data_IF_817407471277
#
_entry.id   IF_817407471277
#
_cell.length_a   1.000
_cell.length_b   1.000
_cell.length_c   1.000
_cell.angle_alpha   90.00
_cell.angle_beta   90.00
_cell.angle_gamma   90.00
#
_symmetry.space_group_name_H-M   'P 1'
#
loop_
_entity.id
_entity.type
_entity.pdbx_description
1 polymer ?
#
# COMPACT_ATOMS: atom_id res chain seq x y z
N UNK A 1 -4.43 7.65 8.73
CA UNK A 1 -4.47 7.27 7.28
C UNK A 1 -3.21 7.51 7.10
N UNK A 2 -2.34 7.06 6.61
CA UNK A 2 -1.07 6.92 5.91
C UNK A 2 -1.49 7.94 5.11
N UNK A 3 -1.54 9.17 5.03
CA UNK A 3 -1.41 9.71 3.88
C UNK A 3 -0.42 9.96 3.09
N UNK A 4 -0.15 9.38 1.75
CA UNK A 4 0.95 10.18 0.92
C UNK A 4 1.35 11.62 1.54
N UNK A 5 2.02 12.05 0.44
CA UNK A 5 2.07 13.78 0.42
C UNK A 5 0.72 14.25 -0.28
N UNK A 6 0.15 15.41 0.96
CA UNK A 6 -1.34 15.93 0.57
C UNK A 6 -1.21 17.16 -0.53
N UNK A 7 -0.64 16.55 -1.31
CA UNK A 7 -0.72 16.54 -2.86
C UNK A 7 -1.97 16.35 -3.97
N UNK A 8 -2.70 15.65 -3.54
CA UNK A 8 -4.28 15.32 -4.26
C UNK A 8 -4.15 14.50 -5.41
N UNK A 9 -2.62 14.04 -5.49
CA UNK A 9 -2.38 13.17 -6.27
C UNK A 9 -2.54 11.24 -6.20
N UNK A 10 -2.32 11.03 -5.35
CA UNK A 10 -1.35 10.00 -4.95
C UNK A 10 -0.24 9.84 -5.13
N UNK A 11 0.62 10.47 -5.24
CA UNK A 11 1.88 10.36 -5.64
C UNK A 11 1.65 10.28 -6.87
N UNK A 12 1.08 10.09 -8.04
CA UNK A 12 1.43 10.12 -9.47
C UNK A 12 2.04 10.93 -10.02
N UNK A 13 2.37 11.94 -9.61
CA UNK A 13 2.85 13.20 -10.39
C UNK A 13 4.61 13.28 -10.28
N UNK A 14 5.29 12.87 -11.67
CA UNK A 14 6.86 12.97 -11.91
C UNK A 14 7.40 11.36 -11.73
N UNK A 15 6.72 10.97 -12.12
CA UNK A 15 6.87 9.22 -12.06
C UNK A 15 7.45 8.71 -13.15
N UNK A 16 8.89 8.02 -12.98
CA UNK A 16 9.47 8.00 -14.71
C UNK A 16 9.42 5.94 -14.32
N UNK A 17 8.74 5.44 -15.81
CA UNK A 17 8.75 4.34 -15.78
C UNK A 17 9.93 3.15 -16.17
N UNK A 18 11.21 3.83 -16.14
CA UNK A 18 12.43 3.27 -16.00
C UNK A 18 12.69 3.06 -14.61
N UNK A 19 12.16 4.04 -13.79
CA UNK A 19 12.50 3.39 -11.86
C UNK A 19 11.19 2.30 -11.40
N UNK A 20 10.48 1.47 -12.36
CA UNK A 20 9.59 0.65 -12.38
C UNK A 20 10.51 -0.16 -11.53
N UNK A 21 11.27 -0.95 -12.33
CA UNK A 21 11.88 -2.02 -11.19
C UNK A 21 13.03 -1.75 -9.80
N UNK A 22 13.32 -0.68 -10.10
CA UNK A 22 13.83 -0.25 -8.89
C UNK A 22 13.03 0.11 -7.16
N UNK A 23 11.68 0.66 -7.92
CA UNK A 23 10.76 0.90 -7.03
C UNK A 23 10.38 -0.36 -6.08
N UNK A 24 10.05 -0.93 -7.51
CA UNK A 24 9.66 -2.13 -6.96
C UNK A 24 10.36 -2.78 -5.76
N UNK A 25 11.53 -3.04 -6.31
CA UNK A 25 12.45 -3.98 -5.58
C UNK A 25 12.72 -3.14 -3.97
N UNK A 26 12.39 -1.91 -3.94
CA UNK A 26 12.51 -0.77 -2.75
C UNK A 26 11.19 -1.20 -1.68
N UNK A 27 9.86 -1.62 -2.83
CA UNK A 27 8.82 -2.19 -1.99
C UNK A 27 8.70 -3.63 -1.55
N UNK A 28 9.33 -4.64 -1.93
CA UNK A 28 9.82 -5.68 -1.65
C UNK A 28 10.21 -5.78 -0.16
N UNK A 29 11.52 -4.98 -0.41
CA UNK A 29 12.47 -4.79 0.77
C UNK A 29 12.14 -4.04 1.49
N UNK A 30 11.45 -3.15 2.16
CA UNK A 30 10.08 -2.71 2.80
C UNK A 30 9.15 -3.06 3.72
N UNK A 31 8.64 -3.80 3.07
CA UNK A 31 7.63 -5.13 3.18
C UNK A 31 8.46 -6.57 4.19
N UNK A 32 9.72 -6.80 4.15
CA UNK A 32 10.41 -7.48 4.32
C UNK A 32 11.28 -6.78 5.92
N UNK A 33 11.40 -5.70 5.80
CA UNK A 33 11.73 -4.80 6.97
C UNK A 33 10.60 -4.56 7.89
N UNK A 34 9.47 -4.34 7.41
CA UNK A 34 8.40 -4.31 8.36
C UNK A 34 7.36 -5.78 9.04
N UNK A 35 7.65 -6.83 7.84
CA UNK A 35 7.86 -8.30 8.53
C UNK A 35 8.46 -8.81 9.73
N UNK A 36 9.91 -7.91 9.32
CA UNK A 36 10.70 -8.72 10.81
C UNK A 36 10.66 -7.98 12.03
N UNK A 37 10.15 -6.46 11.97
CA UNK A 37 9.58 -5.66 12.97
C UNK A 37 8.68 -5.87 13.79
N UNK A 38 7.86 -6.50 13.29
CA UNK A 38 6.32 -7.18 13.92
C UNK A 38 6.47 -8.48 14.42
N UNK A 39 7.73 -9.59 13.51
CA UNK A 39 7.72 -11.03 13.84
C UNK A 39 8.12 -11.22 15.52
N UNK A 40 6.73 -12.06 16.25
CA UNK A 40 6.78 -12.48 17.31
C UNK A 40 5.88 -11.37 18.15
N UNK A 41 5.19 -10.13 17.68
CA UNK A 41 4.79 -9.42 18.17
C UNK A 41 3.30 -9.80 18.29
N UNK A 42 2.43 -9.57 19.35
CA UNK A 42 0.83 -9.87 19.44
C UNK A 42 0.06 -8.96 18.64
N UNK A 43 -0.93 -9.44 18.12
CA UNK A 43 -2.21 -8.19 17.37
C UNK A 43 -2.95 -7.56 18.51
N UNK A 44 -2.86 -7.70 19.46
CA UNK A 44 -3.05 -6.30 20.41
C UNK A 44 -2.16 -6.09 20.87
N UNK A 45 -0.62 -5.94 20.72
CA UNK A 45 0.28 -5.31 21.28
C UNK A 45 -0.37 -3.72 21.23
N UNK A 46 0.44 -2.40 21.71
CA UNK A 46 -0.35 -1.50 21.40
C UNK A 46 0.83 -0.58 21.36
N UNK A 47 0.87 0.89 20.11
CA UNK A 47 2.03 1.69 19.41
C UNK A 47 0.82 3.53 19.72
N UNK A 48 2.28 4.23 19.97
CA UNK A 48 1.68 5.61 19.96
C UNK A 48 2.42 5.85 18.35
N UNK A 49 1.51 6.40 17.30
CA UNK A 49 1.77 6.53 16.20
C UNK A 49 2.35 8.23 15.69
N UNK A 50 3.44 8.34 15.52
CA UNK A 50 4.32 9.01 15.74
C UNK A 50 3.89 10.68 15.00
N UNK A 51 2.87 10.11 14.08
CA UNK A 51 1.72 11.44 13.50
C UNK A 51 0.79 11.57 14.35
N UNK A 52 0.43 12.47 15.29
CA UNK A 52 -0.46 12.55 16.11
C UNK A 52 -0.80 12.33 17.81
N UNK A 53 0.35 11.55 17.74
CA UNK A 53 0.37 10.82 19.25
C UNK A 53 -1.20 10.08 19.89
N UNK A 54 -1.44 9.15 18.85
CA UNK A 54 -2.81 7.97 18.94
C UNK A 54 -2.23 6.27 19.06
N UNK A 55 -2.77 6.24 20.25
CA UNK A 55 -2.28 4.96 20.19
C UNK A 55 -3.44 3.78 19.63
N UNK A 56 -2.61 2.87 19.13
CA UNK A 56 -3.39 1.79 17.54
C UNK A 56 -3.09 0.50 18.29
N UNK A 57 -3.70 -0.56 17.96
CA UNK A 57 -2.94 -1.85 18.20
C UNK A 57 -2.28 -2.49 16.55
N UNK A 58 -1.40 -2.92 16.92
CA UNK A 58 -0.71 -3.93 15.43
C UNK A 58 -2.05 -4.76 14.23
N UNK A 59 -3.22 -5.18 15.30
CA UNK A 59 -3.96 -5.50 14.73
C UNK A 59 -4.79 -4.38 13.84
N UNK A 60 -5.15 -2.93 14.52
CA UNK A 60 -5.48 -1.85 13.89
C UNK A 60 -4.55 -1.47 12.42
N UNK A 61 -3.51 -1.42 12.95
CA UNK A 61 -2.49 -1.10 11.36
C UNK A 61 -2.27 -2.26 10.44
N UNK A 62 -2.54 -3.37 10.85
CA UNK A 62 -2.44 -4.56 9.78
C UNK A 62 -4.00 -3.96 8.69
N UNK A 63 -4.65 -4.21 9.61
CA UNK A 63 -6.27 -3.50 8.64
C UNK A 63 -6.18 -2.07 8.19
N UNK A 64 -5.85 -1.40 8.55
CA UNK A 64 -5.33 0.03 8.13
C UNK A 64 -4.72 -0.10 6.51
N UNK A 65 -3.90 -1.36 6.37
CA UNK A 65 -2.71 -1.28 5.36
C UNK A 65 -3.26 -2.16 4.47
N UNK A 66 -4.14 -3.32 5.29
CA UNK A 66 -5.28 -3.77 3.93
C UNK A 66 -6.37 -3.31 2.98
N UNK A 67 -7.16 -2.39 3.98
CA UNK A 67 -8.06 -1.57 3.72
C UNK A 67 -7.07 -0.66 2.35
N UNK A 68 -6.16 0.33 2.45
CA UNK A 68 -5.51 0.76 1.88
C UNK A 68 -4.69 0.20 0.70
N UNK A 69 -4.31 -0.82 1.12
CA UNK A 69 -3.83 -1.66 -0.59
C UNK A 69 -5.03 -2.25 -1.06
N UNK A 70 -6.17 -2.35 -0.57
CA UNK A 70 -7.59 -3.23 -1.81
C UNK A 70 -8.13 -1.68 -2.41
N UNK A 71 -7.65 -0.46 -1.94
CA UNK A 71 -7.96 0.51 -2.84
C UNK A 71 -7.23 0.72 -3.53
N UNK A 72 -5.99 1.08 -3.21
CA UNK A 72 -4.95 1.05 -4.41
C UNK A 72 -5.16 -0.12 -5.89
N UNK A 73 -5.50 -1.28 -5.30
CA UNK A 73 -5.84 -2.47 -6.06
C UNK A 73 -6.57 -2.16 -7.33
N UNK A 74 -7.96 -1.55 -6.36
CA UNK A 74 -8.92 -1.51 -7.38
C UNK A 74 -8.77 0.15 -8.63
N UNK A 75 -7.05 0.53 -7.87
CA UNK A 75 -6.97 1.79 -9.15
C UNK A 75 -6.51 1.51 -9.84
N UNK A 76 -5.34 0.53 -9.80
CA UNK A 76 -4.56 -0.39 -10.68
C UNK A 76 -5.26 -0.67 -11.42
N UNK A 77 -6.44 -1.68 -10.68
CA UNK A 77 -7.09 -2.04 -11.86
C UNK A 77 -8.21 -1.31 -13.16
N UNK A 78 -8.58 -0.36 -12.99
CA UNK A 78 -9.07 0.72 -13.74
C UNK A 78 -7.83 1.16 -14.56
N UNK A 79 -6.58 0.68 -14.10
CA UNK A 79 -5.49 1.59 -14.64
C UNK A 79 -5.42 0.46 -16.09
N UNK A 80 -5.41 -0.68 -15.74
CA UNK A 80 -4.75 -2.23 -16.54
C UNK A 80 -5.63 -2.13 -17.50
N UNK A 81 -7.33 -2.42 -17.24
CA UNK A 81 -8.12 -2.13 -18.00
C UNK A 81 -8.48 -1.45 -18.94
N UNK A 82 -7.84 -0.28 -18.80
CA UNK A 82 -7.68 1.07 -19.58
C UNK A 82 -6.35 0.75 -20.43
N UNK A 83 -5.71 -0.15 -20.35
CA UNK A 83 -4.52 -0.41 -21.06
C UNK A 83 -4.89 -1.98 -21.80
N UNK A 84 -5.37 -2.69 -21.36
CA UNK A 84 -5.47 -3.88 -21.99
C UNK A 84 -6.30 -3.96 -22.67
N UNK A 85 -7.47 -3.75 -22.14
CA UNK A 85 -9.28 -3.34 -22.74
C UNK A 85 -10.14 -4.13 -22.31
N UNK A 86 -9.44 -4.98 -21.46
CA UNK A 86 -10.65 -6.00 -20.52
C UNK A 86 -11.33 -5.83 -19.51
N UNK A 87 -12.42 -6.55 -19.22
CA UNK A 87 -13.29 -5.31 -17.62
C UNK A 87 -12.69 -6.67 -16.98
N UNK A 88 -12.65 -6.46 -15.64
CA UNK A 88 -12.19 -7.49 -14.40
C UNK A 88 -10.77 -8.69 -14.89
N UNK A 89 -11.39 -10.05 -13.99
CA UNK A 89 -10.23 -10.86 -13.65
C UNK A 89 -10.43 -11.93 -14.94
N UNK A 90 -11.75 -11.82 -15.29
CA UNK A 90 -11.71 -13.34 -16.31
C UNK A 90 -11.84 -12.61 -17.93
N UNK A 91 -11.06 -13.37 -18.76
CA UNK A 91 -11.26 -13.19 -20.08
C UNK A 91 -12.10 -13.42 -20.89
N UNK A 92 -12.78 -12.62 -21.39
CA UNK A 92 -14.12 -12.50 -22.04
C UNK A 92 -13.71 -13.71 -23.70
N UNK A 93 -13.36 -15.00 -23.13
CA UNK A 93 -14.03 -16.39 -24.11
C UNK A 93 -12.23 -16.31 -24.58
#
# INVERSE_FOLDING_TARGET
>A
MFTGPDDGDEGLQGVDPARAEHDYAAYLAEVAAAGATVAGRDLDETFVTAQGGRTCSLRWVYLAMIQEYARHNGHADLLRERTDGETGDYPRG
#
